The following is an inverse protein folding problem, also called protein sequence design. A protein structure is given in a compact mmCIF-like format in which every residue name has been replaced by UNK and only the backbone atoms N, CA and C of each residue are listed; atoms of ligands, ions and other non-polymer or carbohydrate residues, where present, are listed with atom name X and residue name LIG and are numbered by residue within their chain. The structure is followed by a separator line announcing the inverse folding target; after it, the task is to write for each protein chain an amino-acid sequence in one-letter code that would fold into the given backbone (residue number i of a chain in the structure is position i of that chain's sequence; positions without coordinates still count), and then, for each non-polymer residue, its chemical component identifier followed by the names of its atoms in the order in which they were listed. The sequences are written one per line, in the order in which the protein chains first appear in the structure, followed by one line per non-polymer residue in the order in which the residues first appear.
data_IF_821852539853
#
_entry.id   IF_821852539853
#
_cell.length_a   1.000
_cell.length_b   1.000
_cell.length_c   1.000
_cell.angle_alpha   90.00
_cell.angle_beta   90.00
_cell.angle_gamma   90.00
#
_symmetry.space_group_name_H-M   'P 1'
#
loop_
_entity.id
_entity.type
_entity.pdbx_description
1 polymer ?
#
# COMPACT_ATOMS: atom_id res chain seq x y z
N UNK A 1 -5.42 15.90 -10.22
CA UNK A 1 -6.00 14.88 -9.47
C UNK A 1 -7.36 14.26 -9.42
N UNK A 2 -7.19 12.97 -9.46
CA UNK A 2 -8.55 11.86 -9.48
C UNK A 2 -9.34 10.94 -8.44
N UNK A 3 -10.27 10.89 -8.71
CA UNK A 3 -10.81 9.79 -7.49
C UNK A 3 -11.29 8.79 -8.77
N UNK A 4 -10.97 7.37 -8.42
CA UNK A 4 -11.23 5.89 -9.27
C UNK A 4 -12.55 5.86 -8.14
N UNK A 5 -13.72 5.38 -8.88
CA UNK A 5 -14.62 4.22 -7.67
C UNK A 5 -15.40 3.44 -8.82
N UNK A 6 -14.82 1.91 -8.05
CA UNK A 6 -15.10 0.99 -9.22
C UNK A 6 -17.09 0.90 -9.19
N UNK A 7 -17.50 0.47 -10.10
CA UNK A 7 -18.37 0.20 -10.22
C UNK A 7 -19.12 -1.29 -9.80
N UNK A 8 -18.40 -1.94 -9.42
CA UNK A 8 -18.53 -3.65 -9.38
C UNK A 8 -17.26 -4.19 -8.22
N UNK A 9 -17.18 -5.36 -8.44
CA UNK A 9 -16.48 -6.16 -7.90
C UNK A 9 -15.20 -6.16 -9.00
N UNK A 10 -14.02 -6.05 -8.72
CA UNK A 10 -12.52 -6.27 -9.45
C UNK A 10 -11.72 -7.14 -8.65
N UNK A 11 -10.67 -7.11 -9.21
CA UNK A 11 -9.76 -8.50 -9.24
C UNK A 11 -8.38 -7.78 -9.45
N UNK A 12 -7.12 -7.89 -8.79
CA UNK A 12 -6.07 -7.62 -8.91
C UNK A 12 -5.06 -9.08 -8.78
N UNK A 13 -4.89 -9.70 -9.74
CA UNK A 13 -3.61 -10.90 -9.83
C UNK A 13 -2.61 -10.88 -8.57
N UNK A 14 -2.96 -12.20 -7.98
CA UNK A 14 -1.18 -12.04 -7.82
C UNK A 14 0.35 -12.64 -8.66
N UNK A 15 -0.59 -12.56 -9.46
CA UNK A 15 0.68 -12.63 -11.05
C UNK A 15 1.13 -14.46 -11.50
N UNK A 16 -0.07 -15.45 -10.25
CA UNK A 16 0.17 -16.53 -10.93
C UNK A 16 -0.79 -17.15 -12.51
N UNK A 17 0.06 -17.66 -13.17
CA UNK A 17 -0.79 -17.86 -14.34
C UNK A 17 -1.99 -18.93 -13.31
N UNK A 18 -3.24 -18.02 -14.29
CA UNK A 18 -4.50 -18.62 -14.32
C UNK A 18 -4.88 -19.49 -16.03
N UNK A 19 -4.40 -20.98 -15.94
CA UNK A 19 -4.80 -21.63 -17.13
C UNK A 19 -6.32 -22.66 -16.73
N UNK A 20 -6.78 -22.49 -18.17
CA UNK A 20 -7.47 -22.93 -18.41
C UNK A 20 -8.33 -24.65 -18.04
N UNK A 21 -8.34 -24.72 -17.02
CA UNK A 21 -8.67 -26.87 -16.46
C UNK A 21 -7.68 -27.05 -15.65
N UNK A 22 -6.66 -26.65 -15.24
CA UNK A 22 -5.49 -26.76 -14.19
C UNK A 22 -5.60 -26.14 -13.03
N UNK A 23 -6.41 -25.00 -12.84
CA UNK A 23 -6.90 -24.39 -11.49
C UNK A 23 -8.20 -23.76 -11.62
N UNK A 24 -8.76 -24.42 -10.08
CA UNK A 24 -10.14 -24.15 -10.19
C UNK A 24 -10.47 -23.04 -8.97
N UNK A 25 -9.64 -22.76 -8.78
CA UNK A 25 -9.52 -21.16 -7.88
C UNK A 25 -8.27 -20.54 -7.85
N UNK A 26 -8.95 -18.99 -8.14
CA UNK A 26 -7.73 -17.64 -8.04
C UNK A 26 -8.24 -17.17 -7.24
N UNK A 27 -7.13 -16.37 -6.54
CA UNK A 27 -7.14 -15.45 -5.11
C UNK A 27 -6.84 -14.17 -5.80
N UNK A 28 -7.72 -13.33 -5.35
CA UNK A 28 -7.09 -11.81 -5.24
C UNK A 28 -6.69 -11.56 -3.93
N UNK A 29 -5.44 -10.92 -4.28
CA UNK A 29 -4.67 -9.82 -2.96
C UNK A 29 -4.81 -8.58 -3.19
N UNK A 30 -6.09 -7.84 -2.09
CA UNK A 30 -5.51 -6.40 -1.97
C UNK A 30 -4.74 -5.95 -1.65
N UNK A 31 -3.75 -5.02 -1.85
CA UNK A 31 -2.46 -3.75 -1.58
C UNK A 31 -2.85 -3.05 -2.67
N UNK A 32 -2.65 -1.57 -2.20
CA UNK A 32 -2.68 -0.34 -3.07
C UNK A 32 -1.44 -0.80 -3.86
N UNK A 33 -2.35 -1.40 -5.25
CA UNK A 33 -1.67 -1.46 -6.38
C UNK A 33 -1.49 -0.58 -7.67
N UNK A 34 -0.77 0.36 -7.87
CA UNK A 34 -0.23 1.35 -8.56
C UNK A 34 -0.34 1.24 -10.06
N UNK A 35 0.05 -0.04 -10.23
CA UNK A 35 0.62 -0.63 -11.73
C UNK A 35 -0.94 -0.64 -12.91
N UNK A 36 -1.82 -1.09 -12.58
CA UNK A 36 -3.38 -0.85 -13.39
C UNK A 36 -3.56 0.20 -13.56
N UNK A 37 -3.11 1.16 -12.69
CA UNK A 37 -3.95 2.58 -12.89
C UNK A 37 -2.97 3.39 -13.53
N UNK A 38 -1.60 3.24 -13.45
CA UNK A 38 -0.12 3.95 -14.33
C UNK A 38 -0.75 3.25 -15.90
N UNK A 39 -0.82 1.57 -16.00
CA UNK A 39 -0.66 1.50 -17.06
C UNK A 39 -1.77 1.96 -17.81
N UNK A 40 -2.80 2.28 -17.75
CA UNK A 40 -4.12 2.58 -18.13
C UNK A 40 -4.12 4.16 -18.63
N UNK A 41 -3.73 5.08 -17.75
CA UNK A 41 -3.03 6.21 -17.70
C UNK A 41 -1.94 6.32 -18.66
N UNK A 42 -1.15 5.68 -18.81
CA UNK A 42 0.01 5.38 -20.15
C UNK A 42 -0.96 5.06 -21.46
N UNK A 43 -1.45 4.17 -21.37
CA UNK A 43 -2.12 3.52 -22.65
C UNK A 43 -3.37 4.54 -23.34
N UNK A 44 -3.86 5.47 -22.35
CA UNK A 44 -5.06 5.90 -22.61
C UNK A 44 -4.33 7.55 -23.99
N UNK A 45 -3.21 8.44 -22.86
CA UNK A 45 -2.60 8.98 -23.76
C UNK A 45 -1.28 9.06 -24.63
N UNK A 46 -1.06 7.91 -24.75
CA UNK A 46 0.52 7.42 -25.05
C UNK A 46 1.37 8.41 -24.59
N UNK A 47 1.14 8.82 -23.54
CA UNK A 47 2.34 9.46 -22.62
C UNK A 47 2.95 8.55 -21.24
N UNK A 48 4.02 9.06 -20.84
CA UNK A 48 4.20 8.40 -19.75
C UNK A 48 3.74 9.27 -19.02
N UNK A 49 3.21 8.79 -17.56
CA UNK A 49 2.74 9.29 -16.49
C UNK A 49 3.32 9.09 -15.20
N UNK A 50 3.15 9.60 -14.13
CA UNK A 50 4.04 9.40 -12.90
C UNK A 50 3.00 9.52 -11.66
N UNK A 51 3.30 8.23 -11.20
CA UNK A 51 1.79 8.59 -9.34
C UNK A 51 2.98 8.99 -8.68
N UNK A 52 2.53 10.19 -8.34
CA UNK A 52 3.19 11.19 -7.38
C UNK A 52 2.68 10.85 -5.89
N UNK A 53 0.88 10.46 -5.38
CA UNK A 53 0.36 9.94 -4.67
C UNK A 53 -0.49 9.49 -4.66
N UNK A 54 -1.11 8.19 -4.00
CA UNK A 54 -2.12 7.16 -4.01
C UNK A 54 -2.33 6.80 -2.48
N UNK A 55 -3.71 6.52 -2.45
CA UNK A 55 -4.31 6.63 -1.14
C UNK A 55 -5.86 5.96 -1.24
N UNK A 56 -6.68 5.55 -0.43
CA UNK A 56 -7.61 4.85 -0.60
C UNK A 56 -8.52 6.61 -0.33
N UNK A 57 -9.72 6.63 -0.48
CA UNK A 57 -10.79 7.78 -0.20
C UNK A 57 -12.20 7.60 -0.11
N UNK A 58 -12.79 7.91 0.73
CA UNK A 58 -14.21 7.93 0.91
C UNK A 58 -14.97 8.97 1.93
N UNK A 59 -15.99 9.34 0.74
CA UNK A 59 -16.65 10.84 1.55
C UNK A 59 -15.53 11.63 1.62
N UNK A 60 -14.75 12.16 0.80
CA UNK A 60 -13.35 13.20 0.87
C UNK A 60 -12.65 12.95 1.57
N UNK A 61 -12.48 11.79 2.47
CA UNK A 61 -11.60 11.61 3.55
C UNK A 61 -10.66 10.74 3.44
N UNK A 62 -9.00 10.66 3.07
CA UNK A 62 -8.02 9.81 3.06
C UNK A 62 -8.25 8.78 3.58
N UNK A 63 -7.90 7.34 3.35
CA UNK A 63 -7.71 6.59 4.59
C UNK A 63 -6.50 5.55 4.11
N UNK A 64 -5.42 5.09 5.41
CA UNK A 64 -4.22 4.50 5.25
C UNK A 64 -4.34 3.20 6.14
N UNK A 65 -3.17 2.39 5.37
CA UNK A 65 -3.03 1.11 6.26
C UNK A 65 -3.46 1.16 7.73
N UNK A 66 -3.51 0.31 8.58
CA UNK A 66 -3.46 0.51 9.82
C UNK A 66 -2.40 0.39 9.95
N UNK A 67 -1.11 0.79 10.75
CA UNK A 67 -0.05 0.49 11.30
C UNK A 67 0.48 -0.71 11.87
N UNK A 68 1.28 -1.63 11.25
CA UNK A 68 1.24 -3.60 11.35
C UNK A 68 1.41 -3.44 13.22
N UNK A 69 1.98 -2.28 13.87
CA UNK A 69 2.32 -1.96 14.84
C UNK A 69 1.33 -1.80 15.78
N UNK A 70 -0.31 -1.54 15.82
CA UNK A 70 -1.15 -1.24 16.16
C UNK A 70 -2.21 -2.41 16.57
N UNK A 71 -2.02 -2.59 17.49
CA UNK A 71 -3.21 -4.12 17.79
C UNK A 71 -3.98 -3.72 18.53
N UNK A 72 -5.16 -4.74 18.69
CA UNK A 72 -6.34 -5.04 19.32
C UNK A 72 -5.96 -6.13 20.69
N UNK A 73 -6.45 -5.19 21.95
CA UNK A 73 -6.54 -6.76 22.71
C UNK A 73 -7.77 -7.42 22.98
N UNK A 74 -7.84 -8.41 22.79
CA UNK A 74 -8.71 -9.53 22.44
C UNK A 74 -9.67 -9.32 23.58
N UNK A 75 -10.00 -9.40 24.34
CA UNK A 75 -10.56 -9.39 25.84
C UNK A 75 -11.43 -7.68 25.86
N UNK A 76 -10.41 -6.86 25.83
CA UNK A 76 -11.19 -5.39 26.41
C UNK A 76 -11.29 -4.57 25.38
N UNK A 77 -10.87 -5.05 23.92
CA UNK A 77 -11.51 -4.45 22.58
C UNK A 77 -10.72 -3.28 22.69
N UNK A 78 -9.82 -2.81 23.03
CA UNK A 78 -9.04 -1.50 23.10
C UNK A 78 -7.62 -1.83 22.11
N UNK A 79 -7.46 -0.69 21.55
CA UNK A 79 -6.15 -0.54 20.81
C UNK A 79 -4.64 -0.57 21.85
N UNK A 80 -4.04 -0.71 21.48
CA UNK A 80 -2.61 -0.58 22.23
C UNK A 80 -1.91 -0.42 20.72
N UNK A 81 -0.89 -0.15 21.64
CA UNK A 81 0.76 0.85 20.78
C UNK A 81 1.51 0.68 21.59
N UNK A 82 2.97 -0.28 20.65
CA UNK A 82 3.82 -0.61 21.48
C UNK A 82 4.95 0.42 21.79
N UNK A 83 5.52 0.58 23.36
CA UNK A 83 6.71 1.19 23.48
C UNK A 83 8.06 0.75 22.86
N UNK A 84 9.14 1.95 22.30
CA UNK A 84 10.42 1.39 22.25
C UNK A 84 11.07 0.58 22.81
N UNK A 85 11.68 -0.34 23.78
CA UNK A 85 12.63 -0.81 25.01
C UNK A 85 13.78 -1.44 24.07
N UNK A 86 15.19 -1.00 24.59
CA UNK A 86 16.42 -1.62 24.37
C UNK A 86 16.54 -2.88 24.48
N UNK A 87 17.15 -3.63 23.48
CA UNK A 87 17.69 -4.71 23.86
C UNK A 87 18.90 -4.65 25.02
N UNK A 88 18.38 -6.02 26.26
CA UNK A 88 19.28 -6.64 26.43
C UNK A 88 20.21 -7.61 26.08
N UNK A 89 21.56 -7.73 26.90
CA UNK A 89 22.22 -8.94 26.35
C UNK A 89 21.76 -10.58 25.86
N UNK A 90 20.92 -10.69 26.48
CA UNK A 90 20.01 -11.76 27.09
C UNK A 90 18.87 -11.72 25.23
N UNK A 91 18.77 -10.94 24.03
CA UNK A 91 18.38 -11.15 23.12
C UNK A 91 19.57 -11.52 22.03
N UNK A 92 19.22 -12.20 20.86
CA UNK A 92 20.46 -12.48 19.68
C UNK A 92 19.62 -11.90 18.61
N UNK A 93 20.29 -10.90 17.85
CA UNK A 93 19.51 -10.73 16.61
C UNK A 93 20.78 -10.64 15.51
N UNK A 94 19.93 -11.05 14.37
CA UNK A 94 20.77 -11.19 13.19
C UNK A 94 21.27 -10.03 12.35
N UNK A 95 20.13 -8.91 12.75
CA UNK A 95 21.00 -7.76 12.42
C UNK A 95 21.08 -6.73 13.42
N UNK A 96 21.59 -5.58 13.33
CA UNK A 96 22.10 -4.69 14.28
C UNK A 96 20.87 -4.00 14.46
N UNK A 97 19.89 -4.56 15.38
CA UNK A 97 18.66 -3.86 15.74
C UNK A 97 18.96 -3.71 17.30
N UNK A 98 18.59 -2.41 17.63
CA UNK A 98 19.29 -2.16 19.37
C UNK A 98 17.75 -2.33 20.44
N UNK A 99 16.42 -2.31 19.57
CA UNK A 99 15.49 -1.82 20.42
C UNK A 99 14.41 -3.43 20.03
N UNK A 100 13.21 -3.74 20.75
CA UNK A 100 12.36 -4.47 20.69
C UNK A 100 10.82 -3.45 20.72
N UNK A 101 9.49 -3.70 20.13
CA UNK A 101 8.38 -3.23 20.77
C UNK A 101 7.53 -3.96 21.85
N UNK A 102 7.63 -3.03 23.16
CA UNK A 102 7.10 -3.54 24.26
C UNK A 102 5.63 -3.08 24.43
N UNK A 103 4.55 -3.63 24.55
CA UNK A 103 3.33 -3.59 24.45
C UNK A 103 2.66 -3.60 26.20
N UNK A 104 3.43 -3.81 27.02
CA UNK A 104 3.81 -3.56 28.27
C UNK A 104 1.83 -4.20 28.49
N UNK A 105 1.53 -5.40 28.27
CA UNK A 105 0.59 -6.04 28.54
C UNK A 105 1.01 -7.69 28.48
N UNK A 106 -0.03 -8.35 29.35
CA UNK A 106 0.05 -9.84 29.24
C UNK A 106 -1.22 -10.64 28.55
N UNK A 107 -2.25 -9.71 27.66
CA UNK A 107 -3.42 -10.07 27.24
C UNK A 107 -3.20 -10.07 25.99
N UNK A 108 -3.87 -10.91 25.49
CA UNK A 108 -3.41 -11.65 24.17
C UNK A 108 -3.97 -10.34 23.35
N UNK A 109 -2.93 -10.32 22.34
CA UNK A 109 -3.03 -9.42 20.97
C UNK A 109 -3.78 -9.82 20.04
N UNK A 110 -4.42 -9.13 19.34
CA UNK A 110 -4.57 -9.57 17.76
C UNK A 110 -4.76 -8.35 16.52
N UNK A 111 -4.01 -8.77 15.29
CA UNK A 111 -3.74 -7.68 14.52
C UNK A 111 -5.27 -7.39 14.37
N UNK A 112 -4.83 -5.90 13.86
CA UNK A 112 -5.90 -5.16 13.49
C UNK A 112 -5.84 -4.93 11.93
N UNK A 113 -6.98 -5.10 10.98
CA UNK A 113 -6.69 -5.30 9.56
C UNK A 113 -7.75 -4.12 9.20
N UNK A 114 -7.29 -2.99 8.31
CA UNK A 114 -8.52 -2.07 7.77
C UNK A 114 -7.71 -0.95 7.33
N UNK A 115 -8.08 -0.11 7.25
CA UNK A 115 -7.83 1.33 6.52
C UNK A 115 -8.54 2.45 7.72
N UNK A 116 -7.42 3.32 8.30
CA UNK A 116 -8.24 4.77 9.23
C UNK A 116 -8.28 6.03 8.06
N UNK A 117 -8.76 6.37 8.81
CA UNK A 117 -9.10 7.88 8.34
C UNK A 117 -8.05 9.01 8.39
N UNK A 118 -7.75 10.32 7.86
CA UNK A 118 -6.48 10.86 7.86
C UNK A 118 -6.38 11.29 9.58
N UNK A 119 -7.66 11.97 9.81
CA UNK A 119 -7.33 11.87 11.26
C UNK A 119 -6.71 11.19 12.39
N UNK A 120 -7.18 10.28 12.20
CA UNK A 120 -7.03 8.75 12.80
C UNK A 120 -5.18 8.84 12.84
N UNK A 121 -4.83 9.02 11.43
CA UNK A 121 -3.85 8.71 11.32
C UNK A 121 -2.35 9.85 11.90
N UNK A 122 -3.45 11.25 11.28
CA UNK A 122 -2.16 12.27 12.22
C UNK A 122 -2.09 11.98 13.39
N UNK A 123 -2.86 11.76 14.24
CA UNK A 123 -2.87 11.44 15.75
C UNK A 123 -2.14 10.00 15.93
N UNK A 124 -1.90 9.41 15.33
CA UNK A 124 -0.38 8.65 15.49
C UNK A 124 0.75 8.90 14.92
N UNK A 125 0.72 9.65 13.74
CA UNK A 125 1.72 10.42 13.10
C UNK A 125 2.70 11.11 14.37
N UNK A 126 1.56 11.92 15.09
CA UNK A 126 1.99 12.67 16.26
C UNK A 126 2.66 12.02 17.38
N UNK A 127 2.39 10.89 17.41
CA UNK A 127 2.70 9.75 18.51
C UNK A 127 1.86 9.78 19.67
N UNK A 128 0.44 10.42 19.08
CA UNK A 128 -0.48 10.38 19.93
C UNK A 128 -1.24 8.67 20.53
N UNK A 129 -1.55 8.46 21.77
CA UNK A 129 -2.19 7.65 22.50
C UNK A 129 -3.70 7.09 21.38
N UNK A 130 -3.74 5.36 20.75
CA UNK A 130 -4.88 5.84 20.09
C UNK A 130 -5.80 4.62 21.04
N UNK A 131 -6.60 5.20 21.85
CA UNK A 131 -7.42 4.16 22.23
C UNK A 131 -8.31 3.52 21.17
N UNK A 132 -9.29 3.87 20.22
CA UNK A 132 -9.97 3.34 19.49
C UNK A 132 -9.78 3.88 18.07
N UNK A 133 -10.50 3.04 17.26
CA UNK A 133 -11.06 3.85 15.77
C UNK A 133 -12.51 3.97 15.43
N UNK A 134 -12.34 4.62 15.32
CA UNK A 134 -14.07 5.03 14.99
C UNK A 134 -14.18 4.99 13.47
N UNK A 135 -13.34 5.41 12.71
CA UNK A 135 -13.67 5.01 11.21
C UNK A 135 -12.82 4.05 10.25
N UNK A 136 -13.08 3.02 10.56
CA UNK A 136 -12.53 1.45 10.51
C UNK A 136 -12.96 1.42 9.08
N UNK A 137 -12.51 1.10 7.77
CA UNK A 137 -12.59 0.85 6.76
C UNK A 137 -12.29 -0.75 6.45
N UNK A 138 -12.82 -1.44 6.23
CA UNK A 138 -12.62 -3.42 5.73
C UNK A 138 -12.72 -3.46 4.28
N UNK A 139 -11.73 -4.05 3.41
CA UNK A 139 -11.88 -4.23 1.67
C UNK A 139 -12.48 -5.68 2.39
N UNK A 140 -13.69 -5.78 1.77
CA UNK A 140 -14.88 -7.15 1.64
C UNK A 140 -13.98 -7.93 0.19
N UNK A 141 -14.01 -9.19 0.57
CA UNK A 141 -14.21 -10.37 -0.66
C UNK A 141 -15.02 -10.73 -1.61
N UNK A 142 -15.41 -10.68 -2.44
CA UNK A 142 -16.54 -12.05 -3.13
C UNK A 142 -16.22 -12.82 -3.90
N UNK A 143 -16.72 -14.05 -3.85
CA UNK A 143 -15.89 -15.21 -4.35
C UNK A 143 -17.19 -15.55 -5.77
N UNK A 144 -16.86 -15.25 -6.76
CA UNK A 144 -18.00 -15.38 -7.64
C UNK A 144 -17.39 -16.80 -8.99
N UNK A 145 -18.43 -17.88 -9.15
CA UNK A 145 -17.91 -18.81 -9.85
C UNK A 145 -18.63 -18.83 -11.35
N UNK A 146 -17.59 -18.98 -12.18
CA UNK A 146 -17.91 -19.05 -13.59
C UNK A 146 -17.69 -20.52 -14.32
N UNK A 147 -18.24 -20.43 -15.24
CA UNK A 147 -18.20 -22.35 -16.39
C UNK A 147 -18.12 -21.65 -17.48
N UNK A 148 -17.44 -22.91 -18.11
CA UNK A 148 -17.64 -22.59 -20.04
C UNK A 148 -18.53 -23.00 -20.43
N UNK A 149 -19.55 -22.31 -21.44
CA UNK A 149 -20.07 -23.81 -22.13
C UNK A 149 -19.50 -23.96 -23.58
N UNK A 150 -20.26 -24.95 -23.66
CA UNK A 150 -19.90 -25.27 -25.39
C UNK A 150 -20.35 -24.61 -26.44
N UNK A 151 -19.70 -24.47 -27.53
CA UNK A 151 -20.56 -23.20 -28.31
C UNK A 151 -21.58 -24.04 -28.85
N UNK A 152 -21.50 -25.14 -29.44
CA UNK A 152 -22.38 -26.15 -30.14
C UNK A 152 -23.44 -26.44 -29.15
N UNK A 153 -23.29 -27.25 -28.13
CA UNK A 153 -24.33 -27.68 -26.90
C UNK A 153 -24.73 -26.78 -26.14
N UNK A 154 -24.40 -25.75 -25.94
CA UNK A 154 -24.78 -24.72 -24.85
C UNK A 154 -24.73 -25.20 -23.22
N UNK A 155 -24.23 -26.31 -23.02
CA UNK A 155 -23.83 -27.36 -22.18
C UNK A 155 -22.24 -26.69 -21.30
N UNK A 156 -22.30 -27.18 -19.73
CA UNK A 156 -21.13 -27.01 -19.29
C UNK A 156 -20.18 -27.50 -19.79
N UNK A 157 -18.74 -27.38 -20.26
CA UNK A 157 -18.12 -27.91 -20.46
C UNK A 157 -17.36 -28.90 -19.33
N UNK A 158 -17.07 -29.75 -19.85
CA UNK A 158 -16.52 -30.98 -17.84
C UNK A 158 -15.09 -30.35 -17.58
N UNK A 159 -14.98 -30.47 -16.64
CA UNK A 159 -13.49 -29.97 -15.70
C UNK A 159 -13.32 -27.99 -16.10
N UNK A 160 -14.79 -27.26 -16.42
CA UNK A 160 -14.24 -26.01 -16.75
C UNK A 160 -15.30 -25.13 -15.59
N UNK A 161 -15.32 -25.47 -14.90
CA UNK A 161 -15.70 -25.01 -13.45
C UNK A 161 -14.26 -24.09 -12.59
N UNK A 162 -14.81 -23.03 -12.44
CA UNK A 162 -13.74 -22.09 -12.07
C UNK A 162 -14.40 -21.03 -10.58
N UNK A 163 -13.49 -20.47 -9.90
CA UNK A 163 -13.78 -19.65 -8.86
C UNK A 163 -13.25 -18.60 -8.60
N UNK A 164 -13.25 -17.56 -8.57
CA UNK A 164 -12.55 -16.16 -8.26
C UNK A 164 -12.85 -15.53 -7.01
N UNK A 165 -11.86 -14.58 -6.10
CA UNK A 165 -12.41 -14.11 -5.41
C UNK A 165 -11.79 -12.89 -5.96
N UNK A 166 -12.67 -11.75 -5.55
CA UNK A 166 -12.64 -10.67 -6.34
C UNK A 166 -12.97 -9.83 -4.77
N UNK A 167 -12.49 -8.51 -5.14
CA UNK A 167 -12.34 -7.28 -4.92
C UNK A 167 -13.66 -6.77 -3.91
N UNK A 168 -14.48 -5.97 -2.97
CA UNK A 168 -15.63 -5.42 -2.99
C UNK A 168 -14.87 -4.00 -2.15
N UNK A 169 -15.40 -2.99 -2.72
CA UNK A 169 -14.91 -1.86 -2.13
C UNK A 169 -16.55 -1.61 -1.71
N UNK A 170 -16.68 -1.60 -0.11
CA UNK A 170 -17.87 -0.86 0.30
C UNK A 170 -18.01 0.60 0.04
N UNK A 171 -19.34 1.29 -0.07
CA UNK A 171 -19.86 2.36 -0.98
C UNK A 171 -19.00 3.63 -0.44
N UNK A 172 -18.73 4.22 -1.11
CA UNK A 172 -18.78 5.48 -1.92
C UNK A 172 -16.72 4.94 -1.61
N UNK A 173 -15.85 4.34 -1.66
CA UNK A 173 -14.99 4.24 -1.47
C UNK A 173 -14.44 4.13 -2.96
N UNK A 174 -13.03 4.37 -2.86
CA UNK A 174 -12.19 4.81 -4.42
C UNK A 174 -10.21 4.62 -3.64
N UNK A 175 -10.02 4.86 -4.49
CA UNK A 175 -8.91 5.20 -5.20
C UNK A 175 -8.37 6.87 -5.26
N UNK A 176 -8.34 7.32 -4.35
CA UNK A 176 -7.52 9.15 -4.84
C UNK A 176 -5.89 8.95 -5.28
N UNK A 177 -5.95 9.48 -6.92
CA UNK A 177 -4.64 9.43 -7.53
C UNK A 177 -4.00 10.80 -7.85
N UNK A 178 -3.23 11.13 -7.47
CA UNK A 178 -2.13 12.42 -7.93
C UNK A 178 -1.07 12.06 -8.92
N UNK A 179 -1.39 12.37 -10.52
CA UNK A 179 -0.38 11.99 -11.19
C UNK A 179 0.22 13.28 -10.86
N UNK A 180 1.59 13.30 -12.39
CA UNK A 180 2.67 14.44 -12.40
C UNK A 180 1.93 15.48 -13.55
N UNK A 181 1.06 14.71 -14.11
CA UNK A 181 0.12 15.40 -15.57
C UNK A 181 -1.03 15.31 -15.09
N UNK A 182 -1.80 16.22 -15.90
CA UNK A 182 -3.68 15.88 -15.92
C UNK A 182 -4.18 15.07 -16.80
N UNK A 183 -4.81 14.19 -16.48
CA UNK A 183 -5.58 13.38 -17.17
C UNK A 183 -7.20 13.73 -17.51
N UNK A 184 -7.51 13.65 -18.60
CA UNK A 184 -9.08 13.81 -18.75
C UNK A 184 -9.65 12.78 -19.30
N UNK A 185 -10.66 11.90 -18.59
CA UNK A 185 -11.23 10.52 -18.73
C UNK A 185 -12.79 10.33 -18.05
N UNK A 186 -13.59 10.03 -18.32
CA UNK A 186 -14.82 9.74 -17.51
C UNK A 186 -14.67 8.17 -16.90
N UNK A 187 -13.85 7.31 -17.13
CA UNK A 187 -13.65 5.99 -16.77
C UNK A 187 -12.46 5.63 -16.45
N UNK A 188 -11.57 4.55 -15.95
CA UNK A 188 -10.71 3.47 -16.26
C UNK A 188 -10.92 2.48 -16.40
N UNK A 189 -10.70 1.16 -16.92
CA UNK A 189 -10.29 0.01 -16.71
C UNK A 189 -9.26 -0.96 -16.17
N UNK A 190 -9.41 -1.29 -14.78
CA UNK A 190 -8.38 -2.20 -13.88
C UNK A 190 -8.69 -3.53 -13.64
N UNK A 191 -7.37 -3.66 -13.51
CA UNK A 191 -7.50 -5.63 -13.10
C UNK A 191 -7.55 -6.38 -13.81
N UNK A 192 -7.71 -7.73 -13.83
CA UNK A 192 -8.75 -8.39 -14.75
C UNK A 192 -9.52 -7.95 -14.97
N UNK A 193 -10.34 -9.09 -16.46
CA UNK A 193 -11.65 -8.70 -17.22
C UNK A 193 -12.27 -7.45 -17.30
N UNK A 194 -11.06 -6.36 -17.65
CA UNK A 194 -11.35 -4.55 -17.81
C UNK A 194 -12.24 -4.21 -16.84
N UNK A 195 -12.42 -4.69 -15.72
CA UNK A 195 -13.22 -3.97 -14.74
C UNK A 195 -13.41 -2.76 -14.88
N UNK A 196 -14.60 -1.55 -15.06
CA UNK A 196 -14.57 -0.17 -15.07
C UNK A 196 -14.74 0.34 -13.37
N UNK A 197 -13.71 1.46 -13.41
CA UNK A 197 -13.97 2.49 -12.68
C UNK A 197 -14.32 4.03 -13.15
N UNK A 198 -15.30 4.71 -12.19
CA UNK A 198 -16.04 5.97 -12.82
C UNK A 198 -14.26 6.84 -12.31
N UNK A 199 -14.41 7.52 -13.09
CA UNK A 199 -13.23 8.99 -12.84
C UNK A 199 -14.12 10.14 -12.10
N UNK A 200 -13.81 10.71 -10.92
CA UNK A 200 -14.25 11.83 -10.55
C UNK A 200 -12.70 12.78 -10.30
N UNK A 201 -12.83 14.06 -10.47
CA UNK A 201 -11.90 15.05 -10.63
C UNK A 201 -12.01 15.65 -9.12
N UNK A 202 -10.69 15.77 -8.12
CA UNK A 202 -10.41 16.73 -7.26
C UNK A 202 -9.66 17.52 -7.58
N UNK A 203 -10.14 19.35 -6.80
CA UNK A 203 -9.59 19.81 -7.27
C UNK A 203 -8.86 20.53 -6.06
N UNK A 204 -9.78 20.07 -4.77
CA UNK A 204 -8.80 20.15 -3.36
C UNK A 204 -7.79 19.17 -3.14
N UNK A 205 -6.84 19.77 -2.59
CA UNK A 205 -5.59 18.95 -1.96
C UNK A 205 -5.84 18.05 -0.53
N UNK A 206 -6.48 17.42 -0.49
CA UNK A 206 -6.48 16.35 0.66
C UNK A 206 -5.60 16.34 1.51
N UNK A 207 -3.88 16.27 0.88
CA UNK A 207 -3.12 15.94 2.05
C UNK A 207 -2.34 16.64 2.85
N UNK A 208 -3.83 18.00 2.64
CA UNK A 208 -3.18 19.30 3.36
C UNK A 208 -2.99 19.17 4.78
N UNK A 209 -4.35 18.17 5.80
CA UNK A 209 -4.01 17.41 7.18
C UNK A 209 -2.62 17.05 7.42
N UNK A 210 -1.73 16.25 6.48
CA UNK A 210 -0.50 15.77 6.77
C UNK A 210 0.43 17.09 6.41
N UNK A 211 0.52 17.83 5.56
CA UNK A 211 1.51 18.94 5.73
C UNK A 211 1.29 19.74 6.94
N UNK A 212 0.44 19.84 7.08
CA UNK A 212 -0.28 20.79 8.91
C UNK A 212 0.62 20.47 9.54
N UNK A 213 0.62 18.86 10.25
CA UNK A 213 1.54 18.33 11.26
C UNK A 213 2.86 18.23 11.14
N UNK A 214 3.32 18.49 9.98
CA UNK A 214 4.92 18.04 9.58
C UNK A 214 6.00 18.87 10.53
N UNK A 215 6.16 20.05 10.88
CA UNK A 215 6.98 21.15 11.23
C UNK A 215 6.51 20.37 13.51
N UNK A 216 5.42 20.30 13.29
CA UNK A 216 5.34 19.70 15.12
C UNK A 216 5.88 18.00 14.95
N UNK A 217 5.82 17.52 14.19
CA UNK A 217 6.37 16.51 13.99
C UNK A 217 8.23 16.50 14.03
N UNK A 218 8.76 16.91 13.09
CA UNK A 218 9.95 17.79 13.05
C UNK A 218 10.24 18.08 14.26
N UNK A 219 9.87 19.01 15.45
CA UNK A 219 10.11 19.31 16.43
C UNK A 219 10.22 18.38 17.43
N UNK A 220 9.03 17.24 17.56
CA UNK A 220 9.10 15.73 18.56
C UNK A 220 10.24 15.49 18.04
N UNK A 221 10.80 15.10 16.64
CA UNK A 221 11.61 14.15 16.76
C UNK A 221 13.28 14.69 16.82
N UNK A 222 13.50 16.12 17.63
CA UNK A 222 14.60 16.68 17.51
C UNK A 222 14.76 16.59 18.94
N UNK A 223 13.96 16.33 19.76
CA UNK A 223 13.57 16.09 21.54
C UNK A 223 13.94 14.61 21.33
N UNK A 224 13.30 13.63 20.86
CA UNK A 224 13.30 12.52 20.82
C UNK A 224 14.31 11.78 20.47
N UNK A 225 14.81 12.31 19.36
CA UNK A 225 15.73 11.33 18.98
C UNK A 225 15.59 10.30 17.88
N UNK A 226 14.57 10.02 17.76
CA UNK A 226 13.66 8.33 17.55
C UNK A 226 12.79 9.36 16.52
N UNK A 227 12.67 8.67 15.45
CA UNK A 227 11.13 8.50 14.46
C UNK A 227 11.20 7.17 13.59
N UNK A 228 10.15 7.25 13.10
CA UNK A 228 9.85 5.92 12.41
C UNK A 228 9.24 6.43 10.62
N UNK A 229 9.37 5.98 10.04
CA UNK A 229 8.75 5.83 8.60
C UNK A 229 7.68 4.50 8.71
N UNK A 230 7.00 5.22 8.15
CA UNK A 230 5.55 4.36 7.72
C UNK A 230 5.65 3.91 6.54
N UNK A 231 5.12 2.75 5.58
CA UNK A 231 4.99 2.36 4.12
C UNK A 231 3.48 2.65 3.85
N UNK A 232 3.23 3.78 3.07
CA UNK A 232 1.93 4.15 2.13
C UNK A 232 1.23 2.90 1.49
N UNK A 233 2.52 2.87 0.75
CA UNK A 233 2.09 1.46 -0.41
C UNK A 233 3.41 0.57 -0.37
N UNK A 234 3.02 -0.20 -0.93
CA UNK A 234 4.56 -1.98 -0.60
C UNK A 234 5.60 -1.20 -1.56
N UNK A 235 6.61 -1.60 -0.73
CA UNK A 235 8.36 -1.55 -1.40
C UNK A 235 9.37 -2.81 -2.01
N UNK A 236 9.91 -2.80 -2.63
CA UNK A 236 11.00 -3.98 -3.20
C UNK A 236 12.29 -3.61 -1.91
N UNK A 237 12.12 -2.78 -1.14
CA UNK A 237 13.43 -2.35 -0.54
C UNK A 237 13.31 -1.99 0.80
N UNK A 238 14.97 -2.15 1.59
CA UNK A 238 14.62 -1.88 2.94
C UNK A 238 14.92 -0.62 2.95
N UNK A 239 14.62 0.37 4.15
CA UNK A 239 15.17 1.36 4.06
C UNK A 239 16.53 1.44 4.59
N UNK A 240 17.69 2.86 4.11
CA UNK A 240 18.71 3.29 4.37
C UNK A 240 18.63 4.72 4.80
N UNK A 241 18.99 5.31 5.41
CA UNK A 241 19.23 6.65 5.48
C UNK A 241 20.07 7.51 6.69
N UNK A 242 20.98 7.77 5.38
CA UNK A 242 21.84 8.35 5.68
C UNK A 242 21.38 9.34 7.02
N UNK A 243 22.79 9.30 7.88
CA UNK A 243 22.38 10.24 9.54
C UNK A 243 21.11 9.65 10.51
N UNK A 244 20.67 8.40 10.20
CA UNK A 244 19.96 7.71 11.29
C UNK A 244 19.94 6.05 11.19
N UNK A 245 20.21 5.50 12.23
CA UNK A 245 20.36 4.11 12.55
C UNK A 245 18.81 3.45 12.81
N UNK A 246 18.87 2.11 11.69
CA UNK A 246 17.36 1.43 12.30
C UNK A 246 17.87 0.68 13.45
N UNK A 247 16.52 1.32 14.62
CA UNK A 247 17.01 0.64 15.66
C UNK A 247 15.77 -0.33 16.47
N UNK A 248 14.54 -0.75 15.09
CA UNK A 248 13.05 -1.73 14.92
C UNK A 248 12.92 -1.48 13.89
N UNK A 249 12.31 -2.61 13.57
CA UNK A 249 10.41 -2.43 12.78
C UNK A 249 10.20 -3.66 12.62
N UNK A 250 8.54 -3.37 11.80
CA UNK A 250 7.76 -4.85 12.28
C UNK A 250 7.31 -4.66 10.76
N UNK A 251 7.62 -5.78 10.20
CA UNK A 251 6.93 -5.87 8.90
C UNK A 251 5.92 -7.14 9.00
N UNK A 252 5.22 -6.79 7.83
CA UNK A 252 4.13 -7.59 7.29
C UNK A 252 4.96 -8.85 6.64
N UNK A 253 3.55 -9.66 6.16
CA UNK A 253 3.73 -10.82 5.27
C UNK A 253 3.98 -9.79 3.94
N UNK A 254 5.06 -10.70 3.15
CA UNK A 254 5.75 -10.30 1.97
C UNK A 254 4.67 -10.70 1.19
N UNK A 255 4.19 -9.02 0.37
CA UNK A 255 3.04 -9.63 -1.01
C UNK A 255 4.33 -10.46 -2.20
N UNK A 256 3.36 -11.23 -2.58
CA UNK A 256 3.87 -11.46 -3.75
C UNK A 256 3.14 -10.91 -4.93
N UNK A 257 4.00 -9.87 -6.25
CA UNK A 257 4.05 -9.78 -6.94
C UNK A 257 4.51 -9.77 -8.21
N UNK A 258 3.79 -10.07 -9.47
CA UNK A 258 4.20 -10.39 -10.85
C UNK A 258 3.13 -9.46 -11.68
N UNK A 259 3.68 -9.02 -12.48
CA UNK A 259 3.00 -8.09 -13.98
C UNK A 259 3.03 -8.62 -14.98
N UNK A 260 2.47 -7.74 -16.07
CA UNK A 260 2.59 -8.59 -17.13
C UNK A 260 3.30 -7.61 -18.23
N UNK A 261 4.53 -7.72 -19.22
CA UNK A 261 5.09 -6.93 -20.37
C UNK A 261 4.21 -7.65 -21.80
N UNK A 262 3.95 -6.18 -22.10
CA UNK A 262 3.25 -6.75 -24.06
C UNK A 262 5.26 -6.70 -24.78
N UNK A 263 5.51 -7.29 -25.28
CA UNK A 263 6.60 -6.85 -26.38
C UNK A 263 6.18 -6.43 -27.69
N UNK A 264 6.54 -5.62 -28.51
CA UNK A 264 6.38 -5.23 -29.38
C UNK A 264 7.36 -5.34 -30.75
N UNK A 265 7.13 -5.59 -31.37
CA UNK A 265 8.19 -5.48 -32.92
C UNK A 265 7.28 -5.13 -33.95
N UNK A 266 8.07 -3.58 -34.75
CA UNK A 266 7.45 -3.26 -35.59
C UNK A 266 5.88 -2.26 -35.52
N UNK A 267 5.45 -1.99 -34.10
CA UNK A 267 4.31 -1.53 -33.19
C UNK A 267 3.53 -2.55 -33.26
N UNK A 268 3.39 -3.54 -34.07
CA UNK A 268 2.72 -4.70 -33.66
C UNK A 268 3.28 -5.63 -32.24
N UNK A 269 2.32 -5.59 -31.59
CA UNK A 269 2.22 -6.25 -30.39
C UNK A 269 2.04 -7.69 -30.71
N UNK A 270 3.21 -8.81 -30.47
CA UNK A 270 3.93 -9.88 -30.69
C UNK A 270 3.38 -10.82 -29.58
N UNK A 271 3.55 -10.42 -28.45
CA UNK A 271 3.59 -11.32 -27.13
C UNK A 271 3.36 -10.21 -25.79
N UNK A 272 2.63 -10.83 -24.40
CA UNK A 272 2.24 -10.95 -23.72
C UNK A 272 2.66 -11.85 -22.48
N UNK A 273 4.29 -11.50 -22.17
CA UNK A 273 4.85 -12.33 -20.85
C UNK A 273 4.50 -11.71 -19.64
N UNK A 274 4.52 -12.71 -18.54
CA UNK A 274 4.65 -12.56 -17.21
C UNK A 274 5.75 -11.86 -16.40
N UNK A 275 5.99 -10.76 -15.73
CA UNK A 275 7.72 -10.48 -15.09
C UNK A 275 7.80 -11.37 -14.16
N UNK A 276 8.91 -11.36 -13.91
CA UNK A 276 9.47 -12.20 -12.84
C UNK A 276 8.46 -11.94 -11.30
N UNK A 277 8.29 -12.58 -10.21
CA UNK A 277 7.66 -12.62 -9.24
C UNK A 277 8.58 -11.75 -8.55
N UNK A 278 7.90 -10.47 -7.76
CA UNK A 278 8.24 -9.76 -6.57
C UNK A 278 7.80 -10.33 -5.66
N UNK A 279 9.06 -10.44 -4.19
CA UNK A 279 8.42 -10.38 -3.26
C UNK A 279 8.07 -8.73 -2.37
N UNK A 280 7.10 -8.15 -2.07
CA UNK A 280 6.82 -6.66 -1.42
C UNK A 280 7.24 -6.70 0.06
N UNK A 281 7.46 -5.97 0.54
CA UNK A 281 6.92 -4.91 1.83
C UNK A 281 6.02 -4.93 2.14
N UNK A 282 5.16 -5.38 2.65
CA UNK A 282 3.67 -4.34 2.44
C UNK A 282 3.14 -2.89 2.80
N UNK A 283 2.48 -2.76 2.41
CA UNK A 283 1.96 -1.27 2.90
C UNK A 283 1.45 -1.57 4.62
N UNK A 284 1.73 -0.26 5.67
CA UNK A 284 1.27 -0.68 7.04
C UNK A 284 2.67 -0.52 7.96
N UNK A 285 3.75 -1.27 7.43
CA UNK A 285 4.69 -1.55 7.63
C UNK A 285 5.88 -0.30 8.11
N UNK A 286 6.41 -0.76 9.30
CA UNK A 286 6.97 0.27 10.26
C UNK A 286 8.40 0.47 10.36
N UNK A 287 9.23 1.13 9.98
CA UNK A 287 10.76 1.39 10.44
C UNK A 287 11.37 2.11 11.29
N UNK A 288 11.73 2.15 12.79
CA UNK A 288 12.33 2.86 13.78
C UNK A 288 13.66 2.86 13.31
N UNK A 289 13.87 4.20 13.43
CA UNK A 289 15.43 5.26 13.04
C UNK A 289 15.52 5.47 14.52
N UNK A 290 16.59 6.00 14.70
CA UNK A 290 17.55 6.85 15.77
C UNK A 290 18.24 7.90 15.31
N UNK A 291 17.86 9.42 15.21
CA UNK A 291 18.78 10.14 14.37
C UNK A 291 20.13 10.35 14.91
N UNK A 292 20.99 10.46 14.45
CA UNK A 292 22.20 10.27 14.57
C UNK A 292 23.07 11.85 14.01
N UNK A 293 22.53 12.29 13.07
CA UNK A 293 22.94 13.14 12.82
C UNK A 293 21.68 14.94 12.63
N UNK A 294 20.95 15.80 13.59
CA UNK A 294 19.81 16.34 13.75
C UNK A 294 20.22 17.28 12.27
N UNK A 295 21.31 17.73 11.60
CA UNK A 295 21.70 18.22 10.55
C UNK A 295 20.98 17.74 9.11
N UNK A 296 20.72 16.46 9.29
CA UNK A 296 20.19 15.83 8.07
C UNK A 296 18.52 15.65 8.30
N UNK A 297 17.90 16.32 9.01
CA UNK A 297 16.63 15.92 9.82
C UNK A 297 15.92 16.79 8.52
N UNK A 298 16.40 17.86 7.78
CA UNK A 298 15.39 18.18 6.95
C UNK A 298 15.32 17.12 5.26
N UNK A 299 16.73 17.06 4.96
CA UNK A 299 16.90 16.10 3.93
C UNK A 299 16.04 15.07 4.41
N UNK A 300 15.85 14.40 5.29
CA UNK A 300 15.10 13.14 5.37
C UNK A 300 13.66 13.24 5.14
N UNK A 301 12.97 14.47 5.64
CA UNK A 301 11.90 15.27 5.44
C UNK A 301 11.49 15.05 4.13
N UNK A 302 12.74 16.18 3.29
CA UNK A 302 12.34 16.42 1.93
C UNK A 302 12.31 14.99 1.06
N UNK A 303 13.20 13.89 1.31
CA UNK A 303 13.05 12.29 0.88
C UNK A 303 11.66 11.60 1.57
N UNK A 304 11.61 11.54 2.17
CA UNK A 304 10.87 10.53 2.77
C UNK A 304 9.15 11.10 2.95
N UNK A 305 8.86 12.68 2.95
CA UNK A 305 7.48 12.92 3.06
C UNK A 305 6.88 12.76 1.87
N UNK A 306 5.67 11.63 2.00
CA UNK A 306 4.47 11.42 1.09
C UNK A 306 5.69 11.41 -0.72
N UNK A 307 6.45 10.77 -0.28
CA UNK A 307 7.15 10.42 -1.70
C UNK A 307 7.88 9.03 -1.26
N UNK A 308 7.97 8.15 -2.88
CA UNK A 308 8.58 7.30 -3.16
C UNK A 308 9.90 7.10 -2.48
N UNK A 309 10.51 6.33 -1.61
CA UNK A 309 11.72 6.36 -0.69
C UNK A 309 12.06 5.47 -1.47
N UNK A 310 11.96 4.28 -1.12
CA UNK A 310 12.80 3.17 -0.87
C UNK A 310 12.35 2.02 -2.15
N UNK A 311 13.48 2.25 -3.22
CA UNK A 311 12.88 0.92 -4.21
C UNK A 311 14.80 0.65 -4.72
N UNK A 312 14.86 -0.64 -4.99
CA UNK A 312 15.80 -1.01 -5.60
C UNK A 312 15.24 -0.99 -7.17
N UNK A 313 16.04 -0.64 -8.19
CA UNK A 313 15.59 0.04 -9.51
C UNK A 313 16.17 -1.52 -10.23
N UNK A 314 14.66 -2.04 -10.14
CA UNK A 314 14.84 -3.77 -10.57
C UNK A 314 14.07 -3.43 -12.20
N UNK A 315 13.43 -3.30 -12.55
CA UNK A 315 11.98 -2.80 -13.67
C UNK A 315 11.61 -1.72 -13.35
N UNK A 316 10.80 -1.17 -14.73
CA UNK A 316 10.30 0.26 -14.42
C UNK A 316 9.43 1.03 -13.85
N UNK A 317 8.95 -0.22 -13.35
CA UNK A 317 8.31 -0.16 -11.61
C UNK A 317 8.65 0.67 -10.84
N UNK A 318 9.64 0.21 -10.78
CA UNK A 318 11.05 0.32 -9.79
C UNK A 318 12.18 1.18 -9.52
N UNK A 319 11.04 2.95 -9.96
CA UNK A 319 12.08 3.84 -10.48
C UNK A 319 12.01 5.12 -9.73
N UNK A 320 12.74 5.34 -8.08
CA UNK A 320 12.43 6.38 -7.70
C UNK A 320 12.47 7.63 -8.23
N UNK A 321 13.29 7.51 -9.61
CA UNK A 321 13.12 9.05 -10.57
C UNK A 321 11.77 9.45 -11.33
N UNK A 322 11.63 8.02 -11.57
CA UNK A 322 9.96 7.73 -12.42
C UNK A 322 8.68 7.01 -11.32
N UNK A 323 8.25 7.88 -10.20
CA UNK A 323 7.27 7.13 -9.56
C UNK A 323 6.09 6.57 -9.94
N UNK A 324 6.29 5.60 -9.40
CA UNK A 324 5.40 4.48 -10.11
C UNK A 324 4.04 4.35 -9.10
N UNK A 325 4.04 5.11 -7.66
CA UNK A 325 3.41 5.22 -6.62
C UNK A 325 3.84 3.73 -5.81
N UNK A 326 4.54 3.35 -6.46
CA UNK A 326 5.34 1.88 -5.12
C UNK A 326 5.92 3.02 -3.70
N UNK A 327 6.43 2.28 -3.02
CA UNK A 327 7.26 2.78 -1.97
C UNK A 327 7.07 3.81 -1.40
N UNK A 328 5.89 4.51 -1.73
CA UNK A 328 5.32 5.84 -0.59
C UNK A 328 5.57 5.66 0.72
N UNK A 329 5.87 6.56 1.23
CA UNK A 329 6.43 6.92 2.92
C UNK A 329 5.83 8.29 3.29
N UNK A 330 5.78 7.84 5.06
CA UNK A 330 5.52 9.58 5.58
C UNK A 330 6.01 9.11 6.94
N UNK A 331 6.78 9.99 7.91
CA UNK A 331 7.64 10.19 8.86
C UNK A 331 6.44 10.29 10.09
N UNK A 332 6.14 9.65 11.20
CA UNK A 332 5.81 9.71 12.02
C UNK A 332 6.63 10.09 13.63
N UNK A 333 6.40 10.35 14.79
CA UNK A 333 7.12 10.55 15.52
C UNK A 333 6.91 8.79 16.69
N UNK A 334 7.38 9.10 17.44
CA UNK A 334 6.96 7.52 18.81
C UNK A 334 6.08 8.36 20.05
N UNK A 335 5.86 7.30 20.94
CA UNK A 335 4.95 7.88 21.84
C UNK A 335 5.21 8.30 22.44
#
# INVERSE_FOLDING_TARGET
MIVLKPYDVFIFSDGKPFNKGEETFRESVFFINPIPILSFANKLTKNKFNIQFISLIKDNTLYFKVPLEIKKLKYRQNLITPKLKTIDETYITKEDITHILDYETEEKMEDLSGYIDVDTFVKYLKGEDLKSIENLVRINSEIRTGIELSKTTRTTVEGMLYSQNFIRFPENLGFYVKFDKEIDTDFFTLGGEGKIFKTEKVQENLTKSLENVKDEIKTKIKQKKIFKIILLTPTNAMPKIEGAKLVAKVIGKPITYSGWISHYKDELKTSVLPTRIFRLIPEGSVFYYQLEDESKLEEIFNKYWLKPAFMIKEYPYFDTNNPSGFGLTIIGTIY
#
